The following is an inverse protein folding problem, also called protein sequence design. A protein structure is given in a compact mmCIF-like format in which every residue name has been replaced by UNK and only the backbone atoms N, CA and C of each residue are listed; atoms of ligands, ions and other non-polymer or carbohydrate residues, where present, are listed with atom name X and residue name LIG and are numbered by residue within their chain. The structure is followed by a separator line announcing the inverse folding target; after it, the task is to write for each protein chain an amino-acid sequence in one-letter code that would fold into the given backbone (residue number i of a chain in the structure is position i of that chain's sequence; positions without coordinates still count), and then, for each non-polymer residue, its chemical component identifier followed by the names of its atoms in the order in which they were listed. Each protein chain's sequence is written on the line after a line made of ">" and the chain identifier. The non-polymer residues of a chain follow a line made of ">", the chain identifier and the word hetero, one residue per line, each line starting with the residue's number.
data_IF_544094562321
#
_entry.id   IF_544094562321
#
_cell.length_a   1.000
_cell.length_b   1.000
_cell.length_c   1.000
_cell.angle_alpha   90.00
_cell.angle_beta   90.00
_cell.angle_gamma   90.00
#
_symmetry.space_group_name_H-M   'P 1'
#
loop_
_entity.id
_entity.type
_entity.pdbx_description
1 polymer ?
#
# COMPACT_ATOMS: atom_id res chain seq x y z
N UNK A 1 7.64 -1.57 -12.25
CA UNK A 1 6.75 -2.54 -11.27
C UNK A 1 5.13 -2.34 -11.93
N UNK A 2 4.89 -1.06 -11.97
CA UNK A 2 3.08 -1.09 -12.50
C UNK A 2 2.96 -1.56 -13.31
N UNK A 3 3.76 -2.36 -14.39
CA UNK A 3 2.61 -3.05 -14.84
C UNK A 3 2.67 -4.11 -15.12
N UNK A 4 3.66 -4.59 -14.09
CA UNK A 4 3.44 -6.19 -13.51
C UNK A 4 1.87 -6.06 -12.83
N UNK A 5 1.94 -4.99 -11.99
CA UNK A 5 0.82 -5.17 -11.14
C UNK A 5 -0.60 -4.39 -11.20
N UNK A 6 -0.34 -3.77 -12.79
CA UNK A 6 -1.85 -3.70 -13.62
C UNK A 6 -2.39 -4.98 -14.27
N UNK A 7 -1.26 -5.71 -14.61
CA UNK A 7 -1.52 -6.93 -15.05
C UNK A 7 -2.47 -8.09 -14.16
N UNK A 8 -1.65 -7.86 -12.81
CA UNK A 8 -2.55 -8.62 -11.56
C UNK A 8 -3.75 -7.88 -11.56
N UNK A 9 -3.92 -7.08 -11.22
CA UNK A 9 -5.30 -5.99 -11.01
C UNK A 9 -6.41 -6.59 -12.07
N UNK A 10 -5.88 -6.46 -13.32
CA UNK A 10 -6.72 -6.93 -14.22
C UNK A 10 -7.29 -8.91 -13.96
N UNK A 11 -6.24 -9.54 -13.87
CA UNK A 11 -6.68 -11.23 -13.60
C UNK A 11 -7.79 -10.96 -12.23
N UNK A 12 -7.60 -10.08 -11.07
CA UNK A 12 -8.48 -9.65 -10.16
C UNK A 12 -9.73 -9.27 -10.74
N UNK A 13 -9.76 -8.18 -11.28
CA UNK A 13 -10.88 -7.87 -12.12
C UNK A 13 -11.99 -8.99 -12.95
N UNK A 14 -11.07 -9.16 -13.59
CA UNK A 14 -11.72 -10.47 -14.46
C UNK A 14 -12.12 -11.38 -13.25
N UNK A 15 -11.82 -11.95 -12.37
CA UNK A 15 -12.22 -13.15 -11.31
C UNK A 15 -13.47 -12.65 -10.78
N UNK A 16 -13.51 -10.74 -9.86
CA UNK A 16 -14.26 -10.52 -9.17
C UNK A 16 -16.12 -9.81 -10.16
N UNK A 17 -15.81 -9.94 -11.73
CA UNK A 17 -16.91 -9.80 -12.36
C UNK A 17 -17.33 -11.19 -12.74
N UNK A 18 -16.16 -12.10 -12.78
CA UNK A 18 -16.76 -13.66 -12.95
C UNK A 18 -17.17 -14.28 -11.20
N UNK A 19 -17.19 -13.54 -9.94
CA UNK A 19 -18.12 -13.89 -8.94
C UNK A 19 -19.60 -12.90 -8.49
N UNK A 20 -18.91 -12.12 -9.01
CA UNK A 20 -19.38 -10.89 -8.44
C UNK A 20 -20.86 -9.77 -9.59
N UNK A 21 -19.85 -10.38 -10.64
CA UNK A 21 -20.79 -9.62 -11.66
C UNK A 21 -20.14 -8.54 -12.21
N UNK A 22 -19.35 -7.57 -11.33
CA UNK A 22 -18.61 -6.54 -11.84
C UNK A 22 -16.93 -6.63 -11.07
N UNK A 23 -15.99 -5.65 -11.38
CA UNK A 23 -15.31 -5.27 -10.54
C UNK A 23 -15.47 -4.60 -8.95
N UNK A 24 -14.14 -4.86 -8.36
CA UNK A 24 -13.94 -3.98 -7.12
C UNK A 24 -14.00 -2.74 -7.00
N UNK A 25 -14.89 -2.32 -6.63
CA UNK A 25 -14.90 -0.53 -6.47
C UNK A 25 -14.09 0.31 -6.37
N UNK A 26 -13.53 1.42 -6.32
CA UNK A 26 -12.24 2.20 -5.46
C UNK A 26 -12.32 2.07 -4.04
N UNK A 27 -13.59 1.97 -3.60
CA UNK A 27 -13.92 2.25 -2.16
C UNK A 27 -14.14 0.59 -1.52
N UNK A 28 -13.78 -0.46 -2.53
CA UNK A 28 -13.42 -1.96 -2.07
C UNK A 28 -12.33 -1.89 -1.84
N UNK A 29 -11.47 -1.35 -3.17
CA UNK A 29 -10.21 -2.11 -2.89
C UNK A 29 -9.30 -0.92 -1.74
N UNK A 30 -10.20 0.30 -1.83
CA UNK A 30 -9.43 1.01 -0.24
C UNK A 30 -9.28 -0.11 1.10
N UNK A 31 -10.60 -0.65 0.84
CA UNK A 31 -10.76 -1.39 2.44
C UNK A 31 -10.07 -2.59 2.07
N UNK A 32 -9.53 -3.03 0.71
CA UNK A 32 -8.38 -3.88 0.47
C UNK A 32 -7.02 -3.93 1.02
N UNK A 33 -6.83 -2.53 0.84
CA UNK A 33 -5.71 -2.15 1.41
C UNK A 33 -5.43 -1.71 2.72
N UNK A 34 -6.46 -1.43 3.51
CA UNK A 34 -6.87 -1.41 4.97
C UNK A 34 -6.34 -2.98 5.44
N UNK A 35 -7.06 -4.24 4.88
CA UNK A 35 -6.45 -5.54 5.13
C UNK A 35 -5.22 -5.54 5.17
N UNK A 36 -4.51 -5.06 4.15
CA UNK A 36 -3.17 -5.64 3.54
C UNK A 36 -2.12 -4.41 4.83
N UNK A 37 -2.63 -3.89 5.37
CA UNK A 37 -1.49 -3.01 6.33
C UNK A 37 -2.04 -3.76 7.39
N UNK A 38 -3.53 -4.37 8.11
CA UNK A 38 -3.24 -4.71 8.83
C UNK A 38 -2.40 -6.38 9.20
N UNK A 39 -2.33 -6.96 7.91
CA UNK A 39 -1.13 -7.92 8.15
C UNK A 39 -0.33 -7.73 8.10
N UNK A 40 0.42 -6.66 7.74
CA UNK A 40 1.58 -6.25 7.61
C UNK A 40 2.03 -6.18 8.65
N UNK A 41 1.06 -4.92 9.95
CA UNK A 41 1.20 -5.10 10.83
C UNK A 41 1.68 -5.90 11.77
N UNK A 42 0.67 -7.23 11.49
CA UNK A 42 0.77 -8.64 12.53
C UNK A 42 2.46 -9.60 11.95
N UNK A 43 2.50 -9.13 10.90
CA UNK A 43 3.89 -9.89 10.63
C UNK A 43 5.37 -8.73 11.17
N UNK A 44 5.20 -7.38 11.17
CA UNK A 44 6.12 -6.56 11.80
C UNK A 44 6.11 -6.68 13.27
N UNK A 45 5.26 -7.22 14.07
CA UNK A 45 4.96 -7.14 15.47
C UNK A 45 5.67 -8.63 16.02
N UNK A 46 5.34 -9.62 14.69
CA UNK A 46 6.05 -10.75 15.15
C UNK A 46 7.67 -10.60 15.07
N UNK A 47 7.69 -10.16 14.16
CA UNK A 47 9.11 -9.70 13.99
C UNK A 47 10.13 -9.01 15.30
N UNK A 48 9.16 -8.20 15.64
CA UNK A 48 9.66 -7.66 16.62
C UNK A 48 9.72 -8.38 17.91
N UNK A 49 9.37 -9.79 17.88
CA UNK A 49 8.94 -10.41 19.22
C UNK A 49 7.79 -10.13 20.13
N UNK A 50 7.05 -9.53 19.70
CA UNK A 50 5.49 -9.26 20.47
C UNK A 50 4.84 -9.76 20.52
N UNK A 51 4.44 -10.53 19.68
CA UNK A 51 3.60 -11.85 19.40
C UNK A 51 4.23 -12.84 18.75
N UNK A 52 4.32 -14.25 19.17
CA UNK A 52 4.85 -15.08 18.73
C UNK A 52 3.74 -15.61 17.37
N UNK A 53 4.10 -15.69 16.18
CA UNK A 53 3.60 -15.90 14.97
C UNK A 53 3.83 -17.25 14.41
N UNK A 54 2.98 -18.35 14.14
CA UNK A 54 3.09 -19.50 14.06
C UNK A 54 3.66 -20.05 12.09
N UNK A 55 4.07 -18.54 11.58
CA UNK A 55 4.63 -18.39 10.01
C UNK A 55 5.57 -17.18 10.14
N UNK A 56 6.41 -16.80 11.15
CA UNK A 56 7.60 -16.13 11.33
C UNK A 56 8.65 -16.18 9.95
N UNK A 57 8.33 -17.19 9.07
CA UNK A 57 8.55 -17.24 7.62
C UNK A 57 7.78 -16.65 6.69
N UNK A 58 6.85 -15.74 7.24
CA UNK A 58 6.09 -14.96 6.07
C UNK A 58 7.25 -13.74 6.41
N UNK A 59 7.85 -13.51 5.32
CA UNK A 59 8.74 -12.30 5.31
C UNK A 59 8.00 -10.95 5.03
N UNK A 60 8.20 -10.09 6.15
CA UNK A 60 7.29 -8.44 5.96
C UNK A 60 7.45 -7.69 4.91
N UNK A 61 8.40 -8.18 3.83
CA UNK A 61 8.58 -8.17 2.61
C UNK A 61 7.28 -8.40 1.53
N UNK A 62 6.48 -9.50 1.65
CA UNK A 62 5.46 -10.12 1.44
C UNK A 62 4.24 -9.09 1.72
N UNK A 63 4.06 -8.68 2.62
CA UNK A 63 2.95 -8.09 3.13
C UNK A 63 3.41 -6.06 2.90
N UNK A 64 4.77 -5.73 3.00
CA UNK A 64 5.36 -4.06 2.35
C UNK A 64 4.19 -4.47 0.37
N UNK A 65 4.93 -5.38 -0.17
CA UNK A 65 4.59 -5.72 -1.57
C UNK A 65 3.21 -5.64 -1.51
N UNK A 66 2.41 -6.38 -1.20
CA UNK A 66 1.04 -6.57 -1.11
C UNK A 66 0.19 -4.92 -0.46
N UNK A 67 0.43 -4.36 0.04
CA UNK A 67 0.29 -3.03 0.13
C UNK A 67 0.79 -2.17 -0.76
N UNK A 68 1.88 -2.00 -1.82
CA UNK A 68 2.23 -1.73 -2.40
C UNK A 68 1.79 -1.64 -3.71
N UNK A 69 1.35 -3.18 -4.10
CA UNK A 69 0.35 -3.08 -5.06
C UNK A 69 -1.00 -2.60 -4.81
N UNK A 70 -1.72 -2.78 -3.59
CA UNK A 70 -3.46 -2.16 -3.51
C UNK A 70 -3.04 -0.97 -3.32
N UNK A 71 -1.83 -0.49 -3.18
CA UNK A 71 -1.72 1.21 -3.50
C UNK A 71 -1.97 1.62 -4.91
N UNK A 72 -1.03 0.88 -6.15
CA UNK A 72 -1.06 1.17 -7.43
C UNK A 72 -2.42 0.73 -8.16
N UNK A 73 -3.25 -0.41 -7.23
CA UNK A 73 -4.64 -0.48 -8.13
C UNK A 73 -5.37 0.76 -7.58
N UNK A 74 -5.19 1.10 -6.00
CA UNK A 74 -5.99 2.23 -6.22
C UNK A 74 -5.57 3.60 -7.00
N UNK A 75 -4.77 3.43 -7.15
CA UNK A 75 -4.21 4.67 -8.38
C UNK A 75 -4.35 4.99 -9.79
N UNK A 76 -4.68 4.16 -9.99
CA UNK A 76 -5.31 3.53 -11.18
C UNK A 76 -6.86 3.70 -11.34
N UNK A 77 -7.32 2.71 -10.29
CA UNK A 77 -8.93 3.32 -10.27
C UNK A 77 -9.36 4.71 -10.30
N UNK A 78 -8.60 5.45 -9.58
CA UNK A 78 -8.53 7.39 -9.51
C UNK A 78 -8.20 7.78 -10.93
N UNK A 79 -6.83 7.30 -11.79
CA UNK A 79 -6.45 7.74 -12.83
C UNK A 79 -4.85 8.62 -12.54
N UNK A 80 -4.80 8.20 -11.14
CA UNK A 80 -3.60 9.01 -10.59
C UNK A 80 -2.23 7.94 -11.26
N UNK A 81 -1.27 9.18 -11.96
CA UNK A 81 0.24 9.32 -11.65
C UNK A 81 1.22 8.84 -10.60
N UNK A 82 0.74 7.90 -9.42
CA UNK A 82 1.09 7.37 -8.40
C UNK A 82 2.74 7.74 -8.24
N UNK A 83 4.00 7.49 -10.06
CA UNK A 83 5.24 7.84 -9.58
C UNK A 83 5.38 9.52 -9.50
N UNK A 84 4.55 10.23 -10.64
CA UNK A 84 4.99 11.61 -10.47
C UNK A 84 4.67 12.20 -9.20
N UNK A 85 3.15 11.59 -8.19
CA UNK A 85 2.84 12.21 -7.24
C UNK A 85 3.84 11.36 -6.12
N UNK A 86 4.27 10.69 -6.43
CA UNK A 86 5.39 10.18 -5.11
C UNK A 86 6.70 10.90 -4.88
N UNK A 87 6.96 11.70 -6.27
CA UNK A 87 8.71 12.17 -6.71
C UNK A 87 8.24 13.72 -5.84
N UNK A 88 6.80 13.72 -6.39
CA UNK A 88 6.95 15.53 -5.79
C UNK A 88 6.32 15.83 -4.48
N UNK A 89 5.53 14.60 -3.71
CA UNK A 89 5.64 14.61 -2.29
C UNK A 89 7.08 14.28 -1.54
N UNK A 90 8.14 13.20 -2.49
CA UNK A 90 9.40 13.40 -1.39
C UNK A 90 9.78 14.83 -2.07
N UNK A 91 9.93 15.34 -3.23
CA UNK A 91 10.99 17.18 -2.63
C UNK A 91 10.22 17.77 -2.25
N UNK A 92 8.99 17.47 -2.23
CA UNK A 92 8.05 18.93 -0.84
C UNK A 92 8.52 18.74 0.48
N UNK A 93 8.37 17.35 0.74
CA UNK A 93 8.70 17.15 1.90
C UNK A 93 10.55 17.34 2.36
N UNK A 94 11.42 17.04 1.27
CA UNK A 94 12.40 16.89 1.31
C UNK A 94 13.10 18.66 1.55
N UNK A 95 12.15 19.80 0.36
CA UNK A 95 12.48 20.83 0.64
C UNK A 95 12.10 21.83 1.71
N UNK A 96 10.73 20.96 2.44
CA UNK A 96 10.27 21.45 3.77
C UNK A 96 11.50 21.19 5.14
N UNK A 97 11.86 20.25 4.99
CA UNK A 97 13.44 19.63 6.25
C UNK A 97 14.51 20.15 5.83
N UNK A 98 14.89 20.53 4.93
CA UNK A 98 15.91 21.49 4.44
C UNK A 98 15.54 22.96 4.48
N UNK A 99 14.64 23.52 4.53
CA UNK A 99 14.22 25.40 4.74
C UNK A 99 14.48 25.18 6.10
N UNK A 100 13.98 24.21 6.57
CA UNK A 100 14.66 24.42 8.37
C UNK A 100 12.98 25.58 9.30
N UNK A 101 11.80 24.09 9.20
CA UNK A 101 11.72 25.27 10.88
C UNK A 101 11.87 23.98 11.74
N UNK A 102 12.11 24.37 12.77
CA UNK A 102 12.26 24.09 13.82
C UNK A 102 10.74 24.24 14.97
N UNK A 103 10.56 23.54 14.37
CA UNK A 103 8.81 23.81 14.49
C UNK A 103 8.33 22.18 14.91
N UNK A 104 8.67 20.94 14.47
CA UNK A 104 7.65 19.93 14.70
C UNK A 104 8.12 18.97 16.18
N UNK A 105 8.75 19.74 17.59
CA UNK A 105 8.62 18.88 18.40
C UNK A 105 7.65 19.21 19.28
N UNK A 106 6.31 19.14 19.00
CA UNK A 106 4.68 19.36 19.49
C UNK A 106 3.99 18.11 19.46
N UNK A 107 3.79 17.16 18.67
CA UNK A 107 2.84 16.04 18.10
C UNK A 107 3.79 14.85 18.05
N UNK A 108 4.09 13.70 18.86
CA UNK A 108 4.41 12.62 19.10
C UNK A 108 3.56 12.15 20.77
#
# INVERSE_FOLDING_TARGET
>A
MQPKARAVAELYAARDTERFGRPWTPEELALGLVGDIGDLAKLVRGKAGVRPHPDLGAAPEHGLADCLWSLIALADAYAIDLEAAFEQTMDELSHRLEQGSAGDRAER
#
